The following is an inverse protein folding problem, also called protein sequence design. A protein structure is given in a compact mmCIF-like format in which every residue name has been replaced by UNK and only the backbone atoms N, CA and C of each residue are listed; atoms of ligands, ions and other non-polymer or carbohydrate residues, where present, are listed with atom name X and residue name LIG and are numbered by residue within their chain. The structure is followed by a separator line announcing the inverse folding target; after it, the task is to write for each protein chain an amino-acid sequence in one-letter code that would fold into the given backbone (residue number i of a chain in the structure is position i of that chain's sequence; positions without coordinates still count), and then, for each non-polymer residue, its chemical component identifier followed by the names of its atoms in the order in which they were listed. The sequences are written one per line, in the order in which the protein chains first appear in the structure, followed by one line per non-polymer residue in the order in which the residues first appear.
data_IF_383560615876
#
_entry.id   IF_383560615876
#
_cell.length_a   1.000
_cell.length_b   1.000
_cell.length_c   1.000
_cell.angle_alpha   90.00
_cell.angle_beta   90.00
_cell.angle_gamma   90.00
#
_symmetry.space_group_name_H-M   'P 1'
#
loop_
_entity.id
_entity.type
_entity.pdbx_description
1 polymer ?
#
# COMPACT_ATOMS: atom_id res chain seq x y z
N UNK A 1 21.11 -38.98 -5.60
CA UNK A 1 21.18 -37.44 -5.84
C UNK A 1 22.27 -37.39 -6.14
N UNK A 2 23.05 -36.78 -7.26
CA UNK A 2 23.89 -35.62 -7.78
C UNK A 2 23.39 -34.27 -7.66
N UNK A 3 24.16 -33.58 -7.21
CA UNK A 3 24.40 -31.68 -7.04
C UNK A 3 25.62 -31.36 -7.10
N UNK A 4 25.75 -30.36 -8.26
CA UNK A 4 26.46 -29.72 -8.46
C UNK A 4 26.44 -28.14 -7.98
N UNK A 5 27.89 -27.55 -7.14
CA UNK A 5 27.46 -26.67 -6.48
C UNK A 5 28.84 -25.52 -7.78
N UNK A 6 28.03 -24.71 -8.10
CA UNK A 6 28.60 -23.67 -8.70
C UNK A 6 28.57 -22.12 -9.04
N UNK A 7 27.38 -21.27 -7.63
CA UNK A 7 27.02 -20.35 -7.75
C UNK A 7 28.00 -19.45 -6.56
N UNK A 8 28.57 -18.63 -6.75
CA UNK A 8 29.33 -17.74 -6.65
C UNK A 8 28.57 -16.88 -4.99
N UNK A 9 29.26 -17.23 -4.25
CA UNK A 9 28.68 -16.93 -2.49
C UNK A 9 29.14 -15.57 -1.96
N UNK A 10 30.77 -15.90 -1.51
CA UNK A 10 31.43 -14.95 -1.11
C UNK A 10 32.51 -14.45 -1.94
N UNK A 11 32.85 -13.44 -1.51
CA UNK A 11 33.91 -12.44 -1.91
C UNK A 11 34.99 -13.30 -2.57
N UNK A 12 35.35 -14.52 -1.75
CA UNK A 12 36.47 -15.26 -2.27
C UNK A 12 36.36 -16.13 -3.34
N UNK A 13 35.11 -16.25 -3.72
CA UNK A 13 34.37 -17.09 -5.16
C UNK A 13 34.41 -16.32 -5.92
N UNK A 14 34.60 -14.84 -6.04
CA UNK A 14 35.10 -14.03 -6.82
C UNK A 14 36.14 -13.74 -7.06
N UNK A 15 37.04 -13.87 -5.94
CA UNK A 15 38.58 -13.71 -6.30
C UNK A 15 39.03 -15.07 -6.81
N UNK A 16 38.78 -16.32 -6.42
CA UNK A 16 39.48 -17.09 -7.11
C UNK A 16 38.79 -17.57 -8.83
N UNK A 17 38.03 -17.18 -9.36
CA UNK A 17 37.54 -16.65 -11.02
C UNK A 17 39.00 -16.61 -11.44
N UNK A 18 39.04 -18.44 -12.33
CA UNK A 18 40.02 -17.98 -13.32
C UNK A 18 39.95 -17.32 -14.26
N UNK A 19 40.80 -16.48 -14.77
CA UNK A 19 40.81 -15.55 -16.51
C UNK A 19 41.42 -16.55 -17.37
N UNK A 20 42.77 -17.16 -16.86
CA UNK A 20 43.50 -18.00 -18.06
C UNK A 20 44.50 -18.83 -17.17
N UNK A 21 44.69 -19.94 -17.20
CA UNK A 21 45.35 -21.40 -16.93
C UNK A 21 45.83 -21.44 -18.57
N UNK A 22 47.23 -21.83 -18.39
CA UNK A 22 48.37 -22.07 -19.63
C UNK A 22 48.67 -23.22 -19.44
N UNK A 23 48.95 -24.39 -20.25
CA UNK A 23 49.58 -25.29 -19.99
C UNK A 23 51.07 -25.02 -19.97
N UNK A 24 52.03 -23.78 -20.41
CA UNK A 24 53.03 -23.50 -20.33
C UNK A 24 53.08 -22.79 -19.15
N UNK A 25 52.28 -22.32 -18.35
CA UNK A 25 52.77 -21.49 -16.88
C UNK A 25 52.26 -22.07 -15.67
N UNK A 26 52.73 -22.90 -14.74
CA UNK A 26 52.71 -23.63 -13.63
C UNK A 26 51.49 -22.82 -12.46
N UNK A 27 50.94 -21.74 -12.96
CA UNK A 27 50.70 -20.94 -11.75
C UNK A 27 49.25 -20.58 -12.54
N UNK A 28 47.41 -20.23 -12.15
CA UNK A 28 46.74 -19.90 -12.57
C UNK A 28 46.45 -18.20 -12.67
N UNK A 29 46.26 -17.49 -13.22
CA UNK A 29 45.91 -16.00 -12.76
C UNK A 29 44.34 -15.84 -12.70
N UNK A 30 44.02 -15.21 -11.66
CA UNK A 30 42.92 -15.23 -10.92
C UNK A 30 42.13 -13.78 -11.01
N UNK A 31 40.91 -13.43 -10.88
CA UNK A 31 40.56 -11.95 -11.13
C UNK A 31 41.01 -11.10 -9.76
N UNK A 32 41.62 -11.94 -8.79
CA UNK A 32 42.39 -10.87 -7.43
C UNK A 32 43.62 -10.43 -7.95
N UNK A 33 44.21 -10.76 -9.35
CA UNK A 33 45.29 -10.73 -9.52
C UNK A 33 45.38 -9.40 -10.38
N UNK A 34 43.88 -9.18 -11.08
CA UNK A 34 44.15 -8.03 -12.12
C UNK A 34 43.01 -6.75 -11.45
N UNK A 35 41.84 -7.16 -10.71
CA UNK A 35 41.03 -6.59 -9.83
C UNK A 35 40.93 -6.66 -8.54
N UNK A 36 40.56 -5.80 -7.47
CA UNK A 36 39.77 -5.66 -6.46
C UNK A 36 38.31 -5.85 -6.40
N UNK A 37 38.13 -6.46 -5.49
CA UNK A 37 36.73 -6.58 -5.76
C UNK A 37 36.36 -6.34 -4.03
N UNK A 38 35.22 -5.79 -4.11
CA UNK A 38 34.58 -4.97 -2.59
C UNK A 38 33.11 -5.09 -2.94
N UNK A 39 32.53 -4.80 -2.02
CA UNK A 39 31.22 -4.85 -1.63
C UNK A 39 30.42 -3.20 -1.42
N UNK A 40 29.90 -2.52 -2.02
CA UNK A 40 29.54 -1.63 -2.65
C UNK A 40 28.18 -0.85 -3.10
N UNK A 41 27.71 0.41 -2.74
CA UNK A 41 26.46 0.84 -3.76
C UNK A 41 26.46 -0.04 -4.94
N UNK A 42 25.15 -0.12 -5.38
CA UNK A 42 24.86 0.06 -7.08
C UNK A 42 23.91 1.45 -7.41
N UNK A 43 24.66 1.84 -8.25
CA UNK A 43 24.09 2.98 -9.60
C UNK A 43 22.64 3.17 -8.61
N UNK A 44 22.62 4.17 -7.78
CA UNK A 44 20.78 4.98 -7.24
C UNK A 44 19.94 5.45 -8.59
N UNK A 45 18.81 4.95 -9.14
CA UNK A 45 17.63 5.17 -9.79
C UNK A 45 16.84 6.37 -9.27
N UNK A 46 16.73 6.37 -8.05
CA UNK A 46 15.95 6.88 -7.72
C UNK A 46 16.24 7.32 -5.99
N UNK A 47 15.59 8.16 -5.34
CA UNK A 47 16.58 8.49 -4.32
C UNK A 47 14.98 9.08 -2.83
N UNK A 48 15.19 8.63 -2.17
CA UNK A 48 14.08 9.06 -0.71
C UNK A 48 14.53 9.79 0.17
N UNK A 49 13.93 10.42 0.48
CA UNK A 49 14.12 11.36 1.56
C UNK A 49 12.81 11.39 2.71
N UNK A 50 13.51 11.75 3.84
CA UNK A 50 12.24 11.42 5.08
C UNK A 50 12.44 12.96 5.94
N UNK A 51 11.63 13.71 5.32
CA UNK A 51 11.70 15.29 6.47
C UNK A 51 12.56 16.35 6.72
N UNK A 52 13.80 16.34 5.46
CA UNK A 52 15.09 16.66 5.65
C UNK A 52 16.45 16.46 6.87
N UNK A 53 15.83 15.39 7.04
CA UNK A 53 16.55 14.51 8.60
C UNK A 53 17.70 13.37 8.01
N UNK A 54 17.32 12.88 6.83
CA UNK A 54 18.19 11.91 5.82
C UNK A 54 17.57 11.34 4.77
N UNK A 55 18.50 10.64 3.98
CA UNK A 55 17.81 9.10 3.21
C UNK A 55 17.56 8.22 3.63
N UNK A 56 16.39 7.54 2.82
CA UNK A 56 15.65 6.43 3.36
C UNK A 56 15.58 5.79 2.33
N UNK A 57 15.28 4.46 2.59
CA UNK A 57 14.93 3.32 1.74
C UNK A 57 13.40 3.62 1.98
N UNK A 58 11.96 3.59 0.75
CA UNK A 58 10.46 3.74 0.98
C UNK A 58 10.23 2.53 0.32
N UNK A 59 8.83 2.33 0.39
CA UNK A 59 7.99 1.43 -0.82
C UNK A 59 6.42 1.85 -0.85
N UNK A 60 5.89 1.51 -1.46
CA UNK A 60 4.90 1.89 -2.21
C UNK A 60 3.87 0.45 -2.46
N UNK A 61 2.79 0.75 -2.45
CA UNK A 61 1.67 -0.14 -2.50
C UNK A 61 0.41 0.21 -3.66
N UNK A 62 1.22 -0.67 -4.94
CA UNK A 62 0.15 -0.31 -5.95
C UNK A 62 -1.09 -1.16 -6.16
N UNK A 63 -2.35 -0.37 -5.73
CA UNK A 63 -3.40 -1.32 -6.09
C UNK A 63 -4.19 -1.41 -7.37
N UNK A 64 -4.79 -3.08 -7.72
CA UNK A 64 -4.58 -3.32 -8.89
C UNK A 64 -5.99 -2.51 -9.69
N UNK A 65 -6.43 -1.93 -10.68
CA UNK A 65 -7.06 -1.16 -11.39
C UNK A 65 -8.56 -1.80 -10.90
N UNK A 66 -9.68 -1.30 -10.58
CA UNK A 66 -11.13 -1.61 -10.53
C UNK A 66 -10.67 -1.85 -9.07
N UNK A 67 -10.03 -2.04 -8.27
CA UNK A 67 -10.39 -2.69 -7.00
C UNK A 67 -10.58 -1.95 -5.87
N UNK A 68 -10.97 -2.45 -4.46
CA UNK A 68 -11.31 -1.27 -3.54
C UNK A 68 -9.95 -1.04 -2.57
N UNK A 69 -9.82 0.29 -2.55
CA UNK A 69 -8.80 0.78 -1.76
C UNK A 69 -8.73 0.99 -0.39
N UNK A 70 -10.15 0.88 -0.21
CA UNK A 70 -10.19 1.47 1.45
C UNK A 70 -9.88 -0.32 2.08
N UNK A 71 -10.59 -1.05 1.82
CA UNK A 71 -10.47 -2.79 2.07
C UNK A 71 -8.95 -3.44 1.99
N UNK A 72 -8.09 -2.36 0.58
CA UNK A 72 -6.55 -3.16 0.26
C UNK A 72 -5.88 -2.05 1.94
N UNK A 73 -5.97 -1.26 1.76
CA UNK A 73 -5.60 -0.59 2.79
C UNK A 73 -5.77 -0.90 3.88
N UNK A 74 -6.94 -1.50 4.49
CA UNK A 74 -6.80 -2.23 5.87
C UNK A 74 -5.98 -3.24 6.21
N UNK A 75 -6.11 -4.32 4.70
CA UNK A 75 -5.73 -5.29 5.02
C UNK A 75 -3.71 -5.46 4.96
N UNK A 76 -3.54 -4.37 4.48
CA UNK A 76 -2.34 -3.72 4.40
C UNK A 76 -1.39 -3.29 5.90
N UNK A 77 -2.48 -2.80 6.52
CA UNK A 77 -2.30 -2.15 8.10
C UNK A 77 -1.78 -3.46 8.49
N UNK A 78 -2.69 -4.36 8.59
CA UNK A 78 -3.16 -5.24 9.66
C UNK A 78 -2.01 -6.38 9.57
N UNK A 79 -1.54 -6.41 7.65
CA UNK A 79 -0.12 -7.16 7.84
C UNK A 79 1.00 -6.69 8.21
N UNK A 80 1.21 -5.04 8.44
CA UNK A 80 2.19 -4.38 8.36
C UNK A 80 2.40 -4.86 10.57
N UNK A 81 1.43 -4.53 10.54
CA UNK A 81 1.25 -5.07 12.49
C UNK A 81 1.79 -6.76 12.63
N UNK A 82 1.33 -7.49 11.72
CA UNK A 82 1.99 -8.53 12.14
C UNK A 82 3.36 -8.80 11.92
N UNK A 83 4.12 -7.77 11.05
CA UNK A 83 5.19 -8.50 10.58
C UNK A 83 6.19 -7.49 11.56
N UNK A 84 5.42 -6.18 11.98
CA UNK A 84 6.78 -5.77 13.32
C UNK A 84 7.02 -6.53 13.85
N UNK A 85 6.77 -7.51 14.89
CA UNK A 85 7.40 -8.82 15.39
C UNK A 85 8.59 -9.64 14.62
N UNK A 86 8.81 -9.65 13.39
CA UNK A 86 9.43 -10.03 12.56
C UNK A 86 10.72 -8.78 11.86
N UNK A 87 10.61 -7.34 11.89
CA UNK A 87 11.70 -6.62 12.18
C UNK A 87 13.17 -6.73 12.67
N UNK A 88 14.08 -6.92 12.41
CA UNK A 88 15.06 -6.65 12.97
C UNK A 88 15.45 -5.48 14.17
N UNK A 89 15.88 -5.57 15.18
CA UNK A 89 15.69 -4.47 16.11
C UNK A 89 16.44 -3.17 15.37
N UNK A 90 15.58 -1.79 16.10
CA UNK A 90 15.63 -0.16 15.60
C UNK A 90 15.05 -0.51 14.03
N UNK A 91 14.71 -1.41 13.49
CA UNK A 91 13.98 -1.08 12.25
C UNK A 91 12.09 -0.65 12.56
N UNK A 92 11.97 0.74 12.20
CA UNK A 92 10.64 1.24 12.11
C UNK A 92 9.72 1.75 10.90
N UNK A 93 8.89 1.11 10.48
CA UNK A 93 7.73 1.47 9.55
C UNK A 93 7.13 2.78 9.76
N UNK A 94 7.41 4.08 9.41
CA UNK A 94 6.85 5.40 8.81
C UNK A 94 6.14 5.76 8.05
N UNK A 95 4.69 5.50 8.05
CA UNK A 95 3.68 5.76 6.87
C UNK A 95 3.50 7.06 6.51
N UNK A 96 3.94 7.36 5.44
CA UNK A 96 4.23 8.61 4.59
C UNK A 96 2.70 9.20 4.03
N UNK A 97 2.24 8.11 3.63
CA UNK A 97 0.99 8.61 2.71
C UNK A 97 0.06 7.13 3.09
N UNK A 98 -1.34 8.05 3.44
CA UNK A 98 -2.59 7.20 3.34
C UNK A 98 -3.97 7.41 2.84
N UNK A 99 -4.35 6.68 1.78
CA UNK A 99 -5.73 7.47 0.90
C UNK A 99 -7.00 7.05 2.06
N UNK A 100 -6.33 5.92 2.66
CA UNK A 100 -7.61 5.60 3.43
C UNK A 100 -8.73 6.90 3.98
N UNK A 101 -7.68 7.90 5.26
CA UNK A 101 -7.98 8.96 5.60
C UNK A 101 -8.82 9.85 4.97
N UNK A 102 -8.27 10.29 3.87
CA UNK A 102 -8.99 10.56 2.63
C UNK A 102 -10.69 10.22 2.42
N UNK A 103 -10.57 9.17 2.35
CA UNK A 103 -11.80 8.39 2.00
C UNK A 103 -12.97 8.37 3.20
N UNK A 104 -12.09 8.17 4.56
CA UNK A 104 -13.21 7.70 5.34
C UNK A 104 -13.61 9.65 6.22
N UNK A 105 -12.44 10.77 5.97
CA UNK A 105 -13.55 12.15 5.72
C UNK A 105 -14.50 12.07 4.90
N UNK A 106 -14.09 12.21 3.80
CA UNK A 106 -15.57 12.09 2.62
C UNK A 106 -17.16 11.67 2.91
N UNK A 107 -16.62 9.79 3.08
CA UNK A 107 -17.71 9.56 3.90
C UNK A 107 -18.35 9.54 4.92
N UNK A 108 -17.40 10.51 5.91
CA UNK A 108 -18.37 10.99 7.43
C UNK A 108 -19.05 12.50 6.91
N UNK A 109 -18.37 13.13 5.82
CA UNK A 109 -18.85 14.44 5.67
C UNK A 109 -20.03 14.52 4.63
N UNK A 110 -19.89 13.33 3.90
CA UNK A 110 -21.53 12.82 3.35
C UNK A 110 -22.81 12.70 4.27
N UNK A 111 -21.67 11.63 5.22
CA UNK A 111 -22.85 10.78 5.88
C UNK A 111 -23.94 12.17 6.61
N UNK A 112 -22.98 12.74 7.49
CA UNK A 112 -23.56 13.79 8.25
C UNK A 112 -24.12 15.07 7.06
N UNK A 113 -23.79 15.70 6.03
CA UNK A 113 -24.57 16.58 5.57
C UNK A 113 -25.95 15.80 5.26
N UNK A 114 -26.28 14.18 4.41
CA UNK A 114 -27.00 14.07 4.06
C UNK A 114 -28.04 13.75 5.08
N UNK A 115 -27.38 13.58 6.99
CA UNK A 115 -28.63 13.65 8.09
C UNK A 115 -29.31 14.83 8.20
N UNK A 116 -27.79 15.95 7.94
CA UNK A 116 -28.59 17.36 8.52
C UNK A 116 -29.75 17.62 7.17
N UNK A 117 -29.59 17.17 6.08
CA UNK A 117 -30.43 17.68 5.07
C UNK A 117 -31.88 16.73 5.26
N UNK A 118 -32.30 15.62 5.80
CA UNK A 118 -33.21 14.74 6.01
C UNK A 118 -33.45 15.26 7.72
N UNK A 119 -32.92 15.94 8.49
CA UNK A 119 -33.82 16.68 9.43
C UNK A 119 -34.08 17.98 9.19
N UNK A 120 -33.79 18.67 8.05
CA UNK A 120 -34.32 19.99 7.42
C UNK A 120 -35.29 19.60 7.07
N UNK A 121 -35.42 18.20 6.23
CA UNK A 121 -36.77 18.46 5.21
C UNK A 121 -37.81 17.65 6.63
N UNK A 122 -37.60 16.96 7.50
CA UNK A 122 -38.61 16.35 8.19
C UNK A 122 -39.20 17.49 9.13
N UNK A 123 -38.37 18.23 9.81
CA UNK A 123 -38.89 19.64 10.08
C UNK A 123 -39.87 20.59 9.33
N UNK A 124 -39.27 20.58 8.28
CA UNK A 124 -40.11 22.00 7.15
C UNK A 124 -41.21 20.69 7.19
N UNK A 125 -41.62 19.45 6.97
CA UNK A 125 -42.80 18.69 6.47
C UNK A 125 -43.42 18.51 8.11
N UNK A 126 -42.65 18.50 8.90
CA UNK A 126 -43.89 18.74 10.12
C UNK A 126 -44.72 19.65 10.49
N UNK A 127 -43.41 20.69 10.22
CA UNK A 127 -44.08 22.26 10.47
C UNK A 127 -45.49 22.63 9.45
N UNK A 128 -45.50 22.40 8.21
CA UNK A 128 -46.07 22.49 7.35
C UNK A 128 -47.47 21.53 7.37
N UNK A 129 -47.39 20.29 7.93
CA UNK A 129 -48.22 19.55 7.19
C UNK A 129 -49.48 19.40 8.84
N UNK A 130 -48.58 20.06 9.58
CA UNK A 130 -49.29 19.54 11.17
C UNK A 130 -49.90 18.35 11.21
N UNK A 131 -49.78 17.16 10.89
CA UNK A 131 -50.20 15.87 10.70
C UNK A 131 -49.04 14.82 10.64
N UNK A 132 -48.51 14.37 11.87
CA UNK A 132 -47.41 13.32 12.41
C UNK A 132 -47.27 12.31 11.39
N UNK A 133 -48.33 11.64 10.84
CA UNK A 133 -49.00 10.44 9.94
C UNK A 133 -48.28 10.98 8.75
N UNK A 134 -48.97 12.51 8.04
CA UNK A 134 -48.41 12.78 6.60
C UNK A 134 -46.84 12.87 7.00
N UNK A 135 -46.19 13.48 7.55
CA UNK A 135 -45.34 14.05 7.70
C UNK A 135 -43.85 13.10 7.09
N UNK A 136 -44.50 11.33 8.17
CA UNK A 136 -43.51 9.92 7.93
C UNK A 136 -43.61 9.39 6.84
N UNK A 137 -44.77 10.17 6.09
CA UNK A 137 -44.73 9.24 4.61
C UNK A 137 -43.70 9.93 3.92
N UNK A 138 -43.31 11.56 3.71
CA UNK A 138 -42.57 12.22 3.01
C UNK A 138 -40.95 11.64 3.11
N UNK A 139 -41.00 11.09 5.34
CA UNK A 139 -39.31 10.92 5.29
C UNK A 139 -39.33 9.48 4.92
N UNK A 140 -40.01 8.77 5.14
CA UNK A 140 -39.86 7.51 4.60
C UNK A 140 -39.97 7.27 3.34
N UNK A 141 -40.52 7.68 2.22
CA UNK A 141 -40.49 7.75 1.07
C UNK A 141 -38.81 8.02 0.53
N UNK A 142 -38.09 9.23 1.41
CA UNK A 142 -36.70 9.94 1.00
C UNK A 142 -36.16 8.54 1.55
N UNK A 143 -35.81 8.06 2.04
CA UNK A 143 -34.96 7.01 2.46
C UNK A 143 -35.15 5.60 2.17
N UNK A 144 -36.33 5.57 1.58
CA UNK A 144 -36.65 4.28 0.78
C UNK A 144 -35.94 4.94 -0.66
N UNK A 145 -35.93 5.88 -1.49
CA UNK A 145 -35.25 6.32 -2.58
C UNK A 145 -34.22 5.86 -2.13
N UNK A 146 -33.21 6.37 -1.24
CA UNK A 146 -31.71 6.25 -1.17
C UNK A 146 -31.55 4.73 -1.06
N UNK A 147 -32.14 3.90 -0.47
CA UNK A 147 -32.09 2.62 -0.57
C UNK A 147 -32.33 1.47 -1.59
N UNK A 148 -33.46 2.33 -2.60
CA UNK A 148 -33.73 1.87 -3.68
C UNK A 148 -32.51 2.06 -5.25
N UNK A 149 -32.12 3.33 -5.06
CA UNK A 149 -30.64 4.24 -5.39
C UNK A 149 -29.81 3.42 -5.64
N UNK A 150 -28.99 2.68 -4.26
CA UNK A 150 -27.90 1.86 -3.89
C UNK A 150 -28.31 0.43 -4.59
N UNK A 151 -29.20 -0.08 -4.17
CA UNK A 151 -29.72 -1.26 -4.68
C UNK A 151 -29.37 -1.05 -6.33
N UNK A 152 -29.78 -0.63 -6.65
CA UNK A 152 -29.61 0.11 -8.24
C UNK A 152 -27.90 -0.04 -8.77
N UNK A 153 -27.17 0.80 -8.16
CA UNK A 153 -26.03 1.12 -8.59
C UNK A 153 -25.13 0.00 -7.76
N UNK A 154 -25.55 -1.28 -7.24
CA UNK A 154 -24.60 -2.45 -6.63
C UNK A 154 -24.86 -3.69 -7.93
N UNK A 155 -26.32 -3.55 -8.21
CA UNK A 155 -26.74 -4.21 -9.14
C UNK A 155 -25.45 -4.08 -10.66
N UNK A 156 -25.33 -2.53 -10.55
CA UNK A 156 -24.55 -2.25 -12.15
C UNK A 156 -23.21 -2.08 -12.34
N UNK A 157 -22.61 -2.70 -10.74
CA UNK A 157 -20.93 -2.82 -10.59
C UNK A 157 -20.16 -4.22 -10.52
N UNK A 158 -21.24 -4.92 -10.93
CA UNK A 158 -20.41 -6.39 -10.92
C UNK A 158 -20.77 -6.71 -12.41
#
# INVERSE_FOLDING_TARGET
MVRASGYLQTLDDFNHIVLKASDKMAWPVYLRDVAKVQIGPEMRRGIAELNGEGEVAGGVVILRSGKNAREVIAAVKDKLETLKSSLPEGVEIVTTYDRSQLIDRAIDNLSGKLLEEFIVVAVVCALFLWHVRSALVAIISLAAGVVYWLLLSCTSRD
#
